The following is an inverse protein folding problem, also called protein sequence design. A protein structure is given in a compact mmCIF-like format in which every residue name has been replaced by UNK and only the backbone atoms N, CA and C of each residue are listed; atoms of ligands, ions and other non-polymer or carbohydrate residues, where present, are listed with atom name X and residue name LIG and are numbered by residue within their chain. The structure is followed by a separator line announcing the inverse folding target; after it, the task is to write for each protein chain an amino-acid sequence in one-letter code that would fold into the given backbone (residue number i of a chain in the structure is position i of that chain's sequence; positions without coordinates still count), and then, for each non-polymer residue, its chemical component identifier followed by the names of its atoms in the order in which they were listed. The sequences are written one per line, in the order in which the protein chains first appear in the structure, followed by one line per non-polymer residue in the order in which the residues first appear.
data_IF_712460130039
#
_entry.id   IF_712460130039
#
_cell.length_a   1.000
_cell.length_b   1.000
_cell.length_c   1.000
_cell.angle_alpha   90.00
_cell.angle_beta   90.00
_cell.angle_gamma   90.00
#
_symmetry.space_group_name_H-M   'P 1'
#
loop_
_entity.id
_entity.type
_entity.pdbx_description
1 polymer ?
#
# COMPACT_ATOMS: atom_id res chain seq x y z
N UNK A 1 -10.28 -9.33 14.30
CA UNK A 1 -8.55 -9.93 13.38
C UNK A 1 -8.85 -10.36 12.58
N UNK A 2 -9.55 -9.40 11.56
CA UNK A 2 -9.68 -9.61 10.33
C UNK A 2 -9.33 -8.30 9.03
N UNK A 3 -8.24 -7.28 9.93
CA UNK A 3 -8.36 -5.88 9.35
C UNK A 3 -6.55 -5.80 9.24
N UNK A 4 -5.62 -5.58 8.40
CA UNK A 4 -5.94 -5.09 7.54
C UNK A 4 -4.46 -4.88 7.04
N UNK A 5 -3.60 -6.36 6.44
CA UNK A 5 -2.46 -6.32 5.82
C UNK A 5 -2.30 -5.67 4.41
N UNK A 6 -3.49 -4.07 4.21
CA UNK A 6 -3.11 -3.51 2.64
C UNK A 6 -1.94 -3.42 2.00
N UNK A 7 -1.92 -4.15 0.41
CA UNK A 7 -0.46 -4.31 0.20
C UNK A 7 -0.05 -2.54 -0.16
N UNK A 8 -0.89 -1.84 -0.32
CA UNK A 8 -0.47 -0.43 -0.33
C UNK A 8 -0.21 0.42 0.94
N UNK A 9 -0.28 -0.20 1.75
CA UNK A 9 0.51 0.02 3.36
C UNK A 9 1.98 -0.36 2.98
N UNK A 10 2.70 -1.10 2.23
CA UNK A 10 3.67 -1.81 2.15
C UNK A 10 4.35 -1.21 0.93
N UNK A 11 3.65 -1.23 -0.10
CA UNK A 11 4.09 -0.92 -1.77
C UNK A 11 3.79 -0.12 -1.62
N UNK A 12 2.81 1.20 -1.74
CA UNK A 12 2.26 2.03 -2.21
C UNK A 12 2.76 3.46 -0.91
N UNK A 13 4.53 3.27 -1.55
CA UNK A 13 5.07 4.44 -0.95
C UNK A 13 5.93 4.96 -1.79
N UNK A 14 6.58 6.46 -1.98
CA UNK A 14 8.14 6.77 -2.69
C UNK A 14 8.88 5.53 -2.58
N UNK A 15 9.86 5.42 -1.50
CA UNK A 15 10.84 4.71 -1.12
C UNK A 15 10.68 3.42 -1.73
N UNK A 16 9.29 2.67 -1.68
CA UNK A 16 9.82 1.30 -2.49
C UNK A 16 9.30 1.89 -4.59
N UNK A 17 8.64 2.69 -4.39
CA UNK A 17 8.80 3.23 -5.72
C UNK A 17 10.12 3.61 -6.39
N UNK A 18 10.85 4.40 -5.79
CA UNK A 18 12.48 4.38 -5.86
C UNK A 18 13.27 3.45 -6.03
N UNK A 19 12.92 2.37 -5.28
CA UNK A 19 14.22 0.82 -5.43
C UNK A 19 12.92 0.37 -6.61
N UNK A 20 11.98 0.58 -7.19
CA UNK A 20 11.10 -0.19 -8.25
C UNK A 20 11.81 0.55 -9.47
N UNK A 21 12.00 1.81 -9.65
CA UNK A 21 12.68 2.88 -10.52
C UNK A 21 14.46 2.32 -10.69
N UNK A 22 14.69 2.02 -9.50
CA UNK A 22 16.49 1.70 -9.90
C UNK A 22 16.54 0.44 -10.62
N UNK A 23 15.93 -0.38 -10.00
CA UNK A 23 15.78 -2.20 -10.28
C UNK A 23 15.08 -2.18 -11.77
N UNK A 24 14.26 -1.43 -12.16
CA UNK A 24 14.08 -1.48 -13.75
C UNK A 24 14.71 -1.05 -14.51
N UNK A 25 15.46 0.29 -14.07
CA UNK A 25 16.39 0.70 -15.20
C UNK A 25 17.63 -0.19 -15.17
N UNK A 26 18.56 -0.67 -14.12
CA UNK A 26 19.66 -1.38 -13.74
C UNK A 26 19.82 -2.96 -14.60
N UNK A 27 18.01 -3.43 -14.16
CA UNK A 27 18.08 -4.61 -15.12
C UNK A 27 17.31 -4.30 -16.78
N UNK A 28 17.07 -3.48 -17.13
CA UNK A 28 16.58 -2.93 -18.00
C UNK A 28 15.23 -3.71 -18.56
N UNK A 29 13.94 -4.00 -17.66
CA UNK A 29 12.55 -4.46 -17.62
C UNK A 29 11.85 -3.20 -17.33
N UNK A 30 10.70 -3.68 -17.50
CA UNK A 30 9.95 -2.31 -17.07
C UNK A 30 9.21 -3.48 -15.98
N UNK A 31 9.05 -2.80 -14.82
CA UNK A 31 8.12 -3.15 -13.31
C UNK A 31 7.44 -2.54 -13.07
N UNK A 32 6.31 -3.12 -12.41
CA UNK A 32 4.83 -2.59 -12.13
C UNK A 32 4.36 -3.26 -10.33
N UNK A 33 4.17 -2.84 -9.58
CA UNK A 33 3.76 -3.98 -9.28
C UNK A 33 1.79 -3.66 -8.56
N UNK A 34 1.29 -4.69 -8.70
CA UNK A 34 -0.31 -5.21 -8.60
C UNK A 34 -1.23 -5.24 -7.32
N UNK A 35 -2.20 -5.49 -7.41
CA UNK A 35 -2.58 -5.84 -6.39
C UNK A 35 -3.28 -7.45 -7.05
N UNK A 36 -3.85 -7.94 -6.19
CA UNK A 36 -4.58 -9.41 -6.15
C UNK A 36 -5.26 -9.75 -7.68
N UNK A 37 -5.32 -8.51 -8.44
CA UNK A 37 -6.65 -8.71 -9.25
C UNK A 37 -6.07 -8.24 -10.38
N UNK A 38 -4.70 -8.00 -10.22
CA UNK A 38 -3.67 -7.64 -11.60
C UNK A 38 -4.26 -6.02 -11.90
N UNK A 39 -4.54 -4.92 -10.62
CA UNK A 39 -4.63 -3.80 -10.82
C UNK A 39 -3.65 -2.97 -10.15
N UNK A 40 -2.89 -2.46 -11.25
CA UNK A 40 -1.56 -1.40 -10.59
C UNK A 40 -1.47 -0.65 -9.29
N UNK A 41 -0.40 -0.83 -8.48
CA UNK A 41 -0.94 -0.26 -6.96
C UNK A 41 0.50 0.76 -6.92
N UNK A 42 1.65 0.60 -8.03
CA UNK A 42 2.86 2.01 -7.84
C UNK A 42 2.59 2.26 -9.44
N UNK A 43 3.63 3.34 -9.92
CA UNK A 43 3.72 3.84 -11.20
C UNK A 43 4.66 2.84 -11.58
N UNK A 44 4.20 2.74 -13.00
CA UNK A 44 5.18 1.46 -14.17
C UNK A 44 6.28 2.42 -14.27
N UNK A 45 7.44 1.54 -13.81
CA UNK A 45 9.02 1.83 -14.18
C UNK A 45 9.51 1.15 -15.03
N UNK A 46 10.31 2.40 -16.05
CA UNK A 46 10.64 1.53 -17.27
C UNK A 46 9.59 1.15 -18.70
N UNK A 47 8.34 1.57 -18.42
CA UNK A 47 7.20 0.88 -19.18
C UNK A 47 7.89 1.35 -20.72
N UNK A 48 7.42 0.28 -21.53
CA UNK A 48 7.87 0.57 -22.72
C UNK A 48 6.81 1.26 -23.59
N UNK A 49 6.75 1.68 -24.72
CA UNK A 49 5.96 2.27 -25.35
C UNK A 49 4.90 1.60 -25.97
N UNK A 50 5.34 0.68 -26.36
CA UNK A 50 4.31 -0.77 -26.74
C UNK A 50 3.22 -1.55 -25.82
N UNK A 51 3.63 -1.10 -24.30
CA UNK A 51 2.63 -1.27 -23.31
C UNK A 51 2.55 -0.51 -22.53
N UNK A 52 2.58 1.07 -22.93
CA UNK A 52 1.77 1.73 -22.55
C UNK A 52 0.60 2.54 -23.94
N UNK A 53 1.00 1.91 -24.79
CA UNK A 53 -0.13 1.74 -26.07
C UNK A 53 -1.49 0.52 -25.60
N UNK A 54 -1.20 -0.59 -25.25
CA UNK A 54 -1.50 -1.67 -25.44
C UNK A 54 -2.27 -1.00 -23.81
N UNK A 55 -2.08 -1.17 -22.88
CA UNK A 55 -2.36 -0.64 -21.13
C UNK A 55 -3.63 0.64 -21.52
N UNK A 56 -3.09 1.68 -22.25
CA UNK A 56 -4.18 2.80 -22.34
C UNK A 56 -5.35 2.25 -23.57
N UNK A 57 -5.32 1.16 -24.24
CA UNK A 57 -6.40 1.15 -25.23
C UNK A 57 -7.52 0.55 -24.28
N UNK A 58 -8.56 0.52 -24.95
CA UNK A 58 -9.54 0.25 -24.19
C UNK A 58 -10.20 -1.26 -24.48
N UNK A 59 -9.84 -1.64 -25.29
CA UNK A 59 -9.91 -3.15 -25.41
C UNK A 59 -8.59 -4.02 -24.91
N UNK A 60 -7.63 -3.71 -24.82
CA UNK A 60 -6.32 -3.94 -24.28
C UNK A 60 -6.29 -4.26 -23.15
N UNK A 61 -6.22 -2.92 -22.25
CA UNK A 61 -6.33 -2.91 -20.83
C UNK A 61 -6.54 -4.06 -20.16
N UNK A 62 -8.10 -4.61 -19.88
CA UNK A 62 -8.60 -5.57 -19.45
C UNK A 62 -7.22 -6.93 -19.38
N UNK A 63 -7.21 -7.01 -20.84
CA UNK A 63 -5.96 -8.24 -21.21
C UNK A 63 -4.57 -7.74 -20.79
N UNK A 64 -3.90 -7.03 -20.27
CA UNK A 64 -2.99 -6.85 -19.79
C UNK A 64 -3.10 -7.07 -18.26
N UNK A 65 -3.98 -6.44 -17.08
CA UNK A 65 -4.52 -6.73 -16.16
C UNK A 65 -5.28 -8.08 -15.54
N UNK A 66 -5.51 -8.99 -16.75
CA UNK A 66 -6.22 -10.37 -16.54
C UNK A 66 -4.49 -10.97 -16.29
N UNK A 67 -3.36 -10.52 -17.38
CA UNK A 67 -2.32 -11.16 -17.51
C UNK A 67 -1.54 -11.25 -16.26
N UNK A 68 -1.37 -10.11 -15.56
CA UNK A 68 -1.05 -10.02 -14.29
C UNK A 68 -1.51 -10.94 -13.09
N UNK A 69 -2.73 -11.11 -13.01
CA UNK A 69 -3.67 -11.04 -12.12
C UNK A 69 -3.41 -12.79 -12.15
N UNK A 70 -3.30 -13.64 -13.26
CA UNK A 70 -3.29 -15.34 -13.48
C UNK A 70 -1.57 -15.21 -13.16
N UNK A 71 -0.29 -14.65 -13.54
CA UNK A 71 0.86 -14.64 -13.61
C UNK A 71 0.98 -14.70 -12.42
N UNK A 72 0.60 -13.98 -11.37
CA UNK A 72 0.83 -13.28 -9.25
C UNK A 72 0.51 -14.66 -9.06
N UNK A 73 -1.10 -14.70 -9.36
CA UNK A 73 -1.70 -16.12 -8.60
C UNK A 73 -0.92 -17.34 -8.92
N UNK A 74 -0.80 -17.45 -9.97
CA UNK A 74 0.45 -19.02 -10.12
C UNK A 74 1.59 -18.72 -9.61
N UNK A 75 2.63 -17.87 -9.47
CA UNK A 75 3.92 -17.40 -8.96
C UNK A 75 3.14 -17.81 -7.55
N UNK A 76 2.00 -17.26 -6.89
CA UNK A 76 1.87 -17.57 -5.45
C UNK A 76 1.31 -18.85 -4.98
N UNK A 77 0.73 -19.58 -6.02
CA UNK A 77 0.58 -20.85 -6.15
C UNK A 77 1.74 -21.64 -5.84
N UNK A 78 2.79 -21.34 -6.46
CA UNK A 78 4.09 -22.09 -6.52
C UNK A 78 5.18 -21.64 -5.29
N UNK A 79 4.64 -20.46 -4.77
CA UNK A 79 5.43 -19.90 -3.76
C UNK A 79 7.01 -19.51 -4.12
N UNK A 80 6.90 -19.35 -5.62
CA UNK A 80 8.29 -18.86 -6.70
C UNK A 80 7.79 -17.93 -7.76
N UNK A 81 8.76 -16.92 -8.45
CA UNK A 81 8.31 -16.70 -9.26
C UNK A 81 8.06 -17.69 -10.63
N UNK A 82 6.97 -16.75 -11.40
CA UNK A 82 6.36 -17.15 -12.34
C UNK A 82 6.79 -16.61 -14.11
N UNK A 83 7.24 -17.44 -14.65
CA UNK A 83 7.57 -16.62 -16.05
C UNK A 83 7.15 -16.53 -17.31
N UNK A 84 6.10 -16.29 -17.87
CA UNK A 84 4.99 -16.51 -18.49
C UNK A 84 5.30 -15.94 -20.22
N UNK A 85 4.13 -15.98 -21.28
CA UNK A 85 3.97 -15.29 -21.99
C UNK A 85 2.78 -14.18 -21.93
N UNK A 86 2.68 -12.96 -21.92
CA UNK A 86 1.32 -12.41 -21.67
C UNK A 86 0.40 -12.44 -23.48
N UNK A 87 -0.38 -12.06 -22.65
CA UNK A 87 -1.50 -11.57 -24.33
C UNK A 87 -0.86 -11.47 -25.43
N UNK A 88 -0.28 -10.08 -25.36
CA UNK A 88 0.82 -9.63 -27.04
C UNK A 88 2.32 -10.76 -26.70
N UNK A 89 2.24 -11.88 -26.19
CA UNK A 89 3.40 -12.11 -26.91
C UNK A 89 4.94 -12.33 -26.44
N UNK A 90 4.67 -10.58 -25.46
CA UNK A 90 5.94 -10.87 -24.47
C UNK A 90 6.23 -11.50 -23.20
N UNK A 91 7.19 -11.77 -22.99
CA UNK A 91 7.63 -11.99 -21.61
C UNK A 91 7.66 -11.38 -20.46
N UNK A 92 6.97 -11.78 -19.88
CA UNK A 92 6.50 -11.00 -18.36
C UNK A 92 6.38 -12.27 -17.50
N UNK A 93 6.90 -11.82 -15.95
CA UNK A 93 7.62 -12.34 -14.84
C UNK A 93 6.43 -12.02 -13.55
N UNK A 94 6.50 -13.30 -13.36
CA UNK A 94 5.56 -12.56 -11.43
C UNK A 94 5.96 -12.82 -10.14
N UNK A 95 6.55 -12.34 -9.44
CA UNK A 95 7.32 -12.48 -7.91
C UNK A 95 5.97 -11.95 -7.11
N UNK A 96 5.79 -13.36 -6.08
CA UNK A 96 4.29 -13.23 -5.54
C UNK A 96 4.60 -12.84 -4.03
N UNK A 97 3.47 -11.32 -3.86
CA UNK A 97 3.99 -10.53 -2.43
C UNK A 97 2.66 -11.32 -1.36
N UNK A 98 2.92 -12.49 -0.47
CA UNK A 98 2.37 -13.16 0.43
C UNK A 98 2.47 -12.95 1.65
N UNK A 99 1.87 -12.16 2.46
CA UNK A 99 1.92 -12.25 4.06
C UNK A 99 0.87 -13.15 4.92
N UNK A 100 1.88 -13.82 6.24
CA UNK A 100 0.89 -14.54 6.87
C UNK A 100 0.10 -15.61 5.81
N UNK A 101 0.48 -16.12 4.92
CA UNK A 101 -0.20 -17.06 4.25
C UNK A 101 -1.49 -16.25 2.76
N UNK A 102 -1.72 -15.05 3.61
CA UNK A 102 -2.28 -14.47 2.58
C UNK A 102 -1.72 -13.71 1.04
N UNK A 103 -1.96 -14.36 -0.07
CA UNK A 103 -1.98 -13.90 -1.37
C UNK A 103 -2.35 -12.12 -1.43
N UNK A 104 -1.45 -10.89 -1.32
CA UNK A 104 -1.85 -9.93 -1.82
C UNK A 104 -1.19 -8.64 -3.02
N UNK A 105 -1.08 -9.61 -3.68
CA UNK A 105 -0.91 -9.09 -5.57
C UNK A 105 0.90 -9.90 -5.76
N UNK A 106 1.29 -8.93 -6.80
CA UNK A 106 2.68 -9.47 -6.92
C UNK A 106 3.18 -8.22 -7.79
N UNK A 107 4.65 -8.21 -7.64
CA UNK A 107 6.00 -7.70 -8.31
C UNK A 107 5.44 -8.06 -9.92
N UNK A 108 5.10 -7.25 -11.20
CA UNK A 108 5.13 -7.90 -12.28
C UNK A 108 6.72 -7.36 -13.14
N UNK A 109 7.70 -7.97 -13.32
CA UNK A 109 8.85 -7.84 -14.57
C UNK A 109 8.56 -8.03 -15.69
N UNK A 110 9.09 -7.34 -17.12
CA UNK A 110 9.18 -7.85 -18.50
C UNK A 110 9.25 -6.89 -19.33
N UNK A 111 8.39 -6.80 -20.75
CA UNK A 111 7.95 -6.35 -21.63
C UNK A 111 8.85 -6.57 -22.78
N UNK A 112 9.68 -7.77 -22.64
CA UNK A 112 10.73 -7.97 -23.49
C UNK A 112 10.39 -9.17 -24.34
N UNK A 113 10.86 -9.60 -25.39
CA UNK A 113 10.83 -10.70 -26.55
C UNK A 113 12.18 -11.64 -26.27
N UNK A 114 12.19 -12.71 -26.05
CA UNK A 114 13.20 -13.40 -26.09
C UNK A 114 13.93 -13.45 -27.51
N UNK A 115 15.46 -13.38 -27.45
CA UNK A 115 16.83 -13.41 -27.98
C UNK A 115 16.08 -14.88 -28.86
N UNK A 116 15.60 -15.95 -28.54
CA UNK A 116 15.65 -17.00 -28.89
C UNK A 116 14.24 -17.19 -29.39
N UNK A 117 13.37 -17.42 -30.31
CA UNK A 117 11.70 -18.29 -30.48
C UNK A 117 12.17 -18.93 -30.11
N UNK A 118 12.49 -20.32 -30.43
CA UNK A 118 12.17 -21.94 -29.93
C UNK A 118 12.59 -21.78 -28.18
N UNK A 119 12.60 -20.78 -27.42
CA UNK A 119 12.19 -20.87 -25.55
C UNK A 119 10.90 -20.41 -25.71
N UNK A 120 10.07 -19.54 -26.51
CA UNK A 120 8.82 -19.60 -26.50
C UNK A 120 8.22 -20.50 -26.31
N UNK A 121 8.22 -21.72 -27.04
CA UNK A 121 7.21 -23.06 -26.65
C UNK A 121 7.54 -23.87 -25.08
N UNK A 122 8.53 -23.19 -24.35
CA UNK A 122 8.78 -23.68 -22.79
C UNK A 122 8.49 -22.65 -22.21
N UNK A 123 7.35 -21.37 -22.06
CA UNK A 123 6.77 -21.04 -21.83
C UNK A 123 5.31 -20.88 -21.45
N UNK A 124 4.09 -20.80 -20.97
CA UNK A 124 2.69 -20.98 -21.14
C UNK A 124 2.45 -19.22 -21.68
N UNK A 125 1.46 -19.26 -22.36
CA UNK A 125 0.87 -18.47 -22.85
C UNK A 125 -0.22 -18.01 -22.10
N UNK A 126 -0.68 -17.00 -21.56
CA UNK A 126 -1.67 -17.13 -20.44
C UNK A 126 -3.07 -16.67 -20.63
N UNK A 127 -2.99 -15.96 -22.06
CA UNK A 127 -4.47 -15.71 -22.50
C UNK A 127 -4.33 -16.21 -23.82
N UNK A 128 -4.79 -17.02 -24.34
CA UNK A 128 -4.92 -17.44 -25.85
C UNK A 128 -5.50 -16.69 -26.64
N UNK A 129 -5.17 -16.20 -27.53
CA UNK A 129 -6.08 -15.70 -28.65
C UNK A 129 -4.98 -14.63 -29.38
N UNK A 130 -3.98 -14.91 -29.38
CA UNK A 130 -2.72 -13.24 -30.12
C UNK A 130 -3.53 -12.73 -31.36
N UNK A 131 -3.87 -13.36 -32.17
CA UNK A 131 -4.66 -12.54 -33.10
C UNK A 131 -5.87 -11.75 -32.98
N UNK A 132 -6.55 -11.53 -32.27
CA UNK A 132 -7.00 -10.83 -31.31
C UNK A 132 -6.78 -9.97 -30.20
N UNK A 133 -5.73 -10.08 -29.97
CA UNK A 133 -4.76 -8.96 -28.70
C UNK A 133 -4.18 -8.07 -28.99
N UNK A 134 -3.48 -8.35 -30.00
CA UNK A 134 -2.86 -6.80 -30.89
C UNK A 134 -3.38 -6.20 -32.12
N UNK A 135 -3.50 -5.15 -32.40
CA UNK A 135 -4.10 -4.44 -33.47
C UNK A 135 -2.33 -4.18 -34.47
N UNK A 136 -2.20 -4.54 -34.99
CA UNK A 136 -0.64 -3.79 -35.74
C UNK A 136 -1.05 -3.63 -36.95
N UNK A 137 -2.75 -3.27 -37.21
CA UNK A 137 -2.86 -2.10 -38.89
C UNK A 137 -2.23 -0.50 -37.68
N UNK A 138 -2.27 0.18 -37.12
CA UNK A 138 -1.85 1.43 -36.92
C UNK A 138 0.05 1.03 -36.65
N UNK A 139 0.67 1.74 -37.47
CA UNK A 139 1.88 2.02 -37.62
C UNK A 139 2.97 1.94 -36.46
N UNK A 140 2.52 2.82 -35.76
CA UNK A 140 3.41 3.26 -34.42
C UNK A 140 3.02 2.13 -33.43
N UNK A 141 1.67 1.70 -33.42
CA UNK A 141 1.78 0.11 -32.67
C UNK A 141 2.56 -0.89 -32.75
N UNK A 142 3.20 -0.79 -34.38
CA UNK A 142 4.00 -1.92 -35.12
C UNK A 142 6.08 -1.34 -34.42
N UNK A 143 5.88 0.19 -34.69
CA UNK A 143 6.95 0.29 -34.73
C UNK A 143 7.72 0.14 -33.14
N UNK A 144 6.72 0.58 -32.18
CA UNK A 144 6.92 0.44 -30.85
C UNK A 144 6.93 -1.13 -30.38
N UNK A 145 6.10 -1.99 -31.10
CA UNK A 145 6.54 -3.69 -30.57
C UNK A 145 8.28 -3.78 -31.24
N UNK A 146 8.38 -3.37 -32.45
CA UNK A 146 10.01 -3.78 -33.21
C UNK A 146 11.06 -2.93 -32.47
N UNK A 147 10.78 -2.15 -31.91
CA UNK A 147 11.44 -1.19 -30.89
C UNK A 147 12.08 -2.69 -29.50
N UNK A 148 11.13 -3.22 -29.24
CA UNK A 148 11.42 -4.31 -27.46
C UNK A 148 12.59 -4.79 -27.54
N UNK A 149 13.05 -4.65 -26.63
CA UNK A 149 14.59 -5.23 -26.21
C UNK A 149 14.16 -6.61 -26.76
N UNK A 150 15.53 -7.68 -26.18
CA UNK A 150 15.27 -9.28 -26.33
C UNK A 150 16.45 -9.13 -25.58
N UNK A 151 16.06 -10.28 -24.82
CA UNK A 151 16.91 -11.05 -23.58
C UNK A 151 16.94 -12.83 -23.56
N UNK A 152 17.94 -13.03 -23.30
CA UNK A 152 17.50 -14.46 -23.12
C UNK A 152 16.93 -15.27 -21.56
N UNK A 153 16.40 -16.46 -21.88
CA UNK A 153 15.68 -16.86 -21.09
C UNK A 153 16.30 -17.50 -19.84
N UNK A 154 17.52 -17.58 -20.04
CA UNK A 154 18.88 -17.96 -18.74
C UNK A 154 19.15 -16.53 -18.24
N UNK A 155 18.66 -15.16 -18.63
CA UNK A 155 19.33 -14.12 -17.93
C UNK A 155 17.81 -13.72 -17.33
N UNK A 156 16.73 -13.96 -18.13
CA UNK A 156 15.56 -13.51 -17.37
C UNK A 156 15.00 -14.48 -16.01
N UNK A 157 15.51 -15.65 -15.82
CA UNK A 157 15.65 -16.76 -14.99
C UNK A 157 16.64 -15.94 -13.71
N UNK A 158 17.66 -16.09 -13.82
CA UNK A 158 18.53 -15.24 -12.86
C UNK A 158 18.12 -13.73 -12.43
N UNK A 159 17.23 -12.99 -13.62
CA UNK A 159 16.65 -11.77 -12.71
C UNK A 159 15.42 -12.02 -11.83
N UNK A 160 15.13 -12.57 -12.25
CA UNK A 160 13.75 -13.28 -11.45
C UNK A 160 13.94 -14.22 -10.34
N UNK A 161 15.17 -14.84 -9.93
CA UNK A 161 15.61 -15.35 -8.93
C UNK A 161 16.33 -14.19 -7.49
N UNK A 162 16.45 -12.56 -8.31
CA UNK A 162 17.15 -12.05 -7.71
C UNK A 162 15.94 -11.33 -7.32
N UNK A 163 14.74 -10.85 -7.94
CA UNK A 163 13.45 -9.91 -7.59
C UNK A 163 13.35 -11.13 -6.69
N UNK A 164 12.84 -12.14 -6.46
CA UNK A 164 12.49 -13.01 -5.30
C UNK A 164 12.86 -12.87 -4.75
N UNK A 165 14.02 -12.52 -4.23
CA UNK A 165 15.26 -12.79 -2.87
C UNK A 165 14.62 -11.26 -2.49
N UNK A 166 15.12 -10.69 -3.57
CA UNK A 166 14.67 -9.12 -2.96
C UNK A 166 13.44 -8.76 -1.91
N UNK A 167 11.96 -8.70 -2.76
CA UNK A 167 10.47 -8.80 -2.59
C UNK A 167 10.30 -9.71 -0.98
N UNK A 168 11.40 -10.88 -1.20
CA UNK A 168 10.67 -11.77 0.06
C UNK A 168 11.29 -11.22 1.35
N UNK A 169 12.82 -10.46 0.94
CA UNK A 169 13.33 -9.63 2.21
C UNK A 169 12.53 -8.50 2.76
N UNK A 170 11.89 -8.11 1.54
CA UNK A 170 10.96 -7.10 1.99
C UNK A 170 9.80 -7.27 2.76
N UNK A 171 9.11 -8.38 2.40
CA UNK A 171 8.11 -9.14 2.92
C UNK A 171 7.92 -9.26 4.57
N UNK A 172 9.56 -9.60 4.75
CA UNK A 172 9.80 -10.81 5.92
C UNK A 172 10.26 -9.13 6.59
N UNK A 173 10.92 -8.28 6.44
CA UNK A 173 11.12 -7.15 7.06
C UNK A 173 9.29 -6.25 7.45
N UNK A 174 8.40 -6.75 6.31
CA UNK A 174 7.31 -5.86 7.11
C UNK A 174 6.52 -6.83 8.15
N UNK A 175 6.84 -8.37 7.76
CA UNK A 175 5.92 -9.53 8.62
C UNK A 175 6.67 -8.76 10.40
N UNK A 176 8.04 -8.50 10.47
CA UNK A 176 8.54 -8.08 11.88
C UNK A 176 8.50 -7.21 12.33
N UNK A 177 8.09 -5.81 11.00
CA UNK A 177 7.51 -4.45 11.93
C UNK A 177 5.91 -4.50 11.90
N UNK A 178 5.23 -5.88 11.65
CA UNK A 178 3.73 -5.85 11.99
C UNK A 178 3.72 -6.44 13.46
N UNK A 179 4.57 -7.23 13.36
CA UNK A 179 4.68 -8.47 14.89
C UNK A 179 5.11 -7.32 16.18
N UNK A 180 6.29 -6.97 15.87
CA UNK A 180 6.88 -5.65 16.93
C UNK A 180 5.78 -4.43 17.25
N UNK A 181 4.86 -4.02 16.02
CA UNK A 181 3.82 -3.25 16.45
C UNK A 181 2.77 -3.66 16.99
N UNK A 182 2.12 -5.09 17.09
CA UNK A 182 1.47 -5.77 17.42
C UNK A 182 1.66 -6.22 18.99
N UNK A 183 3.27 -6.90 19.29
CA UNK A 183 3.63 -6.46 20.68
C UNK A 183 3.42 -5.23 21.32
N UNK A 184 3.80 -4.45 20.83
CA UNK A 184 3.49 -3.03 21.81
C UNK A 184 2.20 -2.81 22.19
N UNK A 185 1.30 -2.94 21.16
CA UNK A 185 0.07 -2.89 21.64
C UNK A 185 -0.45 -3.78 22.84
N UNK A 186 -0.20 -4.62 22.61
CA UNK A 186 -0.72 -5.85 23.62
C UNK A 186 0.48 -5.97 24.90
N UNK A 187 1.20 -5.39 25.31
CA UNK A 187 2.40 -5.63 27.19
C UNK A 187 2.34 -4.21 26.68
N UNK A 188 1.39 -3.49 28.40
CA UNK A 188 1.98 -3.16 29.51
C UNK A 188 3.56 -4.21 29.41
N UNK A 189 4.53 -3.11 29.31
CA UNK A 189 6.06 -4.20 30.34
C UNK A 189 6.50 -5.25 29.31
N UNK A 190 7.17 -5.10 28.02
CA UNK A 190 8.31 -5.41 27.46
C UNK A 190 9.41 -4.39 27.64
N UNK A 191 9.85 -4.48 28.21
CA UNK A 191 11.32 -3.89 28.39
C UNK A 191 12.43 -4.10 27.46
N UNK A 192 12.30 -4.23 26.17
CA UNK A 192 13.06 -4.42 24.86
C UNK A 192 14.26 -3.54 25.43
N UNK A 193 15.40 -3.86 26.16
CA UNK A 193 16.67 -3.52 26.86
C UNK A 193 16.84 -2.73 25.12
N UNK A 194 17.25 -1.32 25.70
CA UNK A 194 18.41 -0.51 24.50
C UNK A 194 19.26 -1.37 23.72
N UNK A 195 20.24 -1.77 24.61
CA UNK A 195 20.80 -2.83 23.84
C UNK A 195 20.29 -3.85 22.68
N UNK A 196 19.66 -4.56 23.24
CA UNK A 196 18.75 -5.67 22.04
C UNK A 196 18.69 -4.54 20.48
N UNK A 197 17.79 -3.39 20.96
CA UNK A 197 17.84 -2.35 20.16
C UNK A 197 18.78 -2.26 18.91
N UNK A 198 19.95 -1.63 19.85
CA UNK A 198 21.19 -1.44 19.33
C UNK A 198 22.38 -2.65 19.11
N UNK A 199 22.08 -3.89 19.42
CA UNK A 199 22.52 -4.90 18.50
C UNK A 199 21.88 -5.61 17.58
N UNK A 200 20.48 -5.59 17.09
CA UNK A 200 19.94 -5.67 15.89
C UNK A 200 20.11 -4.32 15.14
N UNK A 201 20.33 -2.84 15.32
CA UNK A 201 20.40 -2.35 14.67
C UNK A 201 21.90 -2.33 14.32
N UNK A 202 23.14 -2.26 15.04
CA UNK A 202 24.50 -3.04 14.85
C UNK A 202 24.46 -4.27 13.34
N UNK A 203 23.75 -5.47 13.95
CA UNK A 203 23.75 -6.18 12.80
C UNK A 203 23.39 -6.23 11.47
N UNK A 204 21.99 -5.43 11.82
CA UNK A 204 21.46 -5.08 10.04
C UNK A 204 21.64 -3.80 9.30
N UNK A 205 22.32 -3.00 9.93
CA UNK A 205 22.84 -1.63 9.56
C UNK A 205 24.50 -1.73 8.73
N UNK A 206 24.54 -2.51 7.81
CA UNK A 206 25.40 -2.28 6.55
C UNK A 206 24.87 -1.15 5.72
N UNK A 207 24.93 -0.07 5.66
CA UNK A 207 24.62 1.05 4.93
C UNK A 207 23.04 2.00 4.96
N UNK A 208 23.38 2.89 6.19
CA UNK A 208 22.41 3.98 5.55
C UNK A 208 20.75 3.69 5.32
N UNK A 209 20.17 4.41 6.01
CA UNK A 209 19.06 5.14 6.33
C UNK A 209 18.93 6.37 7.23
N UNK A 210 18.99 7.59 6.02
CA UNK A 210 19.74 8.96 7.00
C UNK A 210 17.94 9.03 7.53
N UNK A 211 17.44 8.92 9.25
CA UNK A 211 16.40 8.67 9.47
C UNK A 211 16.89 10.41 10.30
N UNK A 212 17.54 11.17 10.41
CA UNK A 212 17.66 11.99 11.21
C UNK A 212 16.10 13.43 10.97
N UNK A 213 16.10 13.37 10.07
CA UNK A 213 15.25 14.46 9.64
C UNK A 213 13.94 14.08 10.04
N UNK A 214 13.32 13.05 9.80
CA UNK A 214 11.71 12.22 9.44
C UNK A 214 11.44 11.79 10.89
N UNK A 215 12.50 10.91 11.79
CA UNK A 215 12.13 10.48 12.33
C UNK A 215 12.06 11.63 13.44
N UNK A 216 12.31 13.00 13.95
CA UNK A 216 12.32 13.87 14.74
C UNK A 216 10.83 14.34 14.56
N UNK A 217 10.13 14.44 13.21
CA UNK A 217 9.45 14.93 13.19
C UNK A 217 7.69 14.07 13.58
N UNK A 218 8.22 12.66 13.75
CA UNK A 218 6.97 11.65 14.00
C UNK A 218 7.27 11.39 15.27
N UNK A 219 8.49 11.56 15.91
CA UNK A 219 8.98 11.59 17.59
C UNK A 219 8.24 12.60 18.24
N UNK A 220 7.83 13.77 17.73
CA UNK A 220 7.28 15.14 18.19
C UNK A 220 6.32 15.17 18.22
N UNK A 221 5.79 14.43 17.63
CA UNK A 221 3.83 13.85 16.93
C UNK A 221 3.65 12.96 18.07
N UNK A 222 3.93 11.42 18.26
CA UNK A 222 3.96 11.03 19.25
C UNK A 222 3.12 10.73 20.52
N UNK A 223 3.59 12.01 21.31
CA UNK A 223 3.25 12.52 22.69
C UNK A 223 1.38 12.96 22.30
N UNK A 224 1.52 13.67 20.99
CA UNK A 224 -0.07 13.48 20.58
C UNK A 224 -1.09 13.00 20.42
N UNK A 225 -0.35 11.70 19.69
CA UNK A 225 -1.56 10.69 19.51
C UNK A 225 -1.40 9.91 20.40
N UNK A 226 -0.82 10.02 21.40
CA UNK A 226 -1.00 9.07 22.91
C UNK A 226 -1.41 9.96 23.48
N UNK A 227 -2.04 11.15 23.86
CA UNK A 227 -2.71 12.22 24.12
C UNK A 227 -3.67 11.79 23.74
N UNK A 228 -4.60 11.78 22.81
CA UNK A 228 -5.49 12.10 22.15
C UNK A 228 -6.29 10.94 22.25
N UNK A 229 -5.45 9.52 22.28
CA UNK A 229 -6.75 8.16 22.25
C UNK A 229 -6.78 8.02 23.84
N UNK A 230 -5.89 8.51 24.71
CA UNK A 230 -6.37 8.43 26.06
C UNK A 230 -7.57 9.55 26.51
N UNK A 231 -7.25 10.65 25.75
CA UNK A 231 -8.44 11.81 26.50
C UNK A 231 -8.85 12.38 25.33
N UNK A 232 -9.76 11.06 24.46
CA UNK A 232 -10.87 11.64 23.71
C UNK A 232 -12.24 12.54 24.35
N UNK A 233 -12.52 12.68 25.46
CA UNK A 233 -13.38 13.39 26.20
C UNK A 233 -13.04 14.55 26.68
N UNK A 234 -11.50 14.94 26.49
CA UNK A 234 -10.81 15.80 27.10
C UNK A 234 -10.60 17.07 25.78
N UNK A 235 -10.00 18.18 26.70
CA UNK A 235 -9.17 19.03 25.49
C UNK A 235 -8.21 18.80 24.65
N UNK A 236 -9.08 18.35 23.33
CA UNK A 236 -8.42 18.37 22.19
C UNK A 236 -8.14 19.70 21.52
N UNK A 237 -7.58 20.51 22.26
CA UNK A 237 -7.56 22.32 21.43
C UNK A 237 -5.90 21.96 20.96
N UNK A 238 -5.84 22.13 19.43
CA UNK A 238 -4.66 22.21 18.90
C UNK A 238 -3.27 23.01 19.83
N UNK A 239 -3.63 24.54 20.45
CA UNK A 239 -2.70 24.63 21.69
C UNK A 239 -2.40 23.55 22.55
N UNK A 240 -3.09 23.20 23.45
CA UNK A 240 -3.34 21.94 23.98
C UNK A 240 -2.27 20.24 23.74
N UNK A 241 -2.56 20.25 22.72
CA UNK A 241 -1.77 19.40 21.97
C UNK A 241 -0.27 19.25 21.27
N UNK A 242 -0.53 20.72 21.00
CA UNK A 242 0.88 21.36 20.72
C UNK A 242 1.64 21.14 21.85
N UNK A 243 1.36 21.86 22.88
CA UNK A 243 1.97 22.19 23.88
C UNK A 243 2.75 20.71 24.95
N UNK A 244 2.00 19.64 24.65
CA UNK A 244 2.20 18.50 25.10
C UNK A 244 3.47 17.71 23.98
N UNK A 245 3.14 18.39 23.44
CA UNK A 245 4.29 18.51 21.91
C UNK A 245 5.97 18.69 22.27
N UNK A 246 5.83 19.74 22.62
CA UNK A 246 6.70 20.68 23.19
C UNK A 246 7.16 22.09 21.79
N UNK A 247 5.86 22.10 20.87
CA UNK A 247 5.84 22.55 20.10
C UNK A 247 4.94 23.83 19.36
N UNK A 248 5.04 24.72 18.96
CA UNK A 248 3.70 26.42 18.13
C UNK A 248 2.63 25.59 18.11
N UNK A 249 1.88 25.86 18.28
CA UNK A 249 0.55 25.72 17.39
C UNK A 249 0.37 25.65 16.06
N UNK A 250 1.22 26.74 15.65
CA UNK A 250 1.51 26.52 14.24
C UNK A 250 2.73 25.68 12.94
N UNK A 251 3.59 25.54 14.08
CA UNK A 251 4.49 24.26 13.48
C UNK A 251 4.05 23.01 14.10
N UNK A 252 3.14 22.85 14.62
CA UNK A 252 2.40 21.49 14.87
C UNK A 252 1.53 21.37 14.07
N UNK A 253 0.35 22.04 12.96
CA UNK A 253 -0.61 22.17 12.49
C UNK A 253 0.66 21.94 11.11
N UNK A 254 1.53 22.49 10.83
CA UNK A 254 2.45 22.25 9.43
C UNK A 254 2.86 20.90 9.11
N UNK A 255 3.46 20.45 10.58
CA UNK A 255 4.01 18.93 10.83
C UNK A 255 2.92 18.04 10.45
N UNK A 256 1.89 17.94 11.34
CA UNK A 256 0.76 17.36 11.54
C UNK A 256 0.25 17.48 9.91
N UNK A 257 0.16 18.10 8.94
CA UNK A 257 -0.21 18.36 7.76
C UNK A 257 0.77 17.43 6.79
N UNK A 258 2.23 17.71 7.11
CA UNK A 258 3.02 17.39 6.20
C UNK A 258 3.13 15.80 6.23
N UNK A 259 2.57 15.03 7.31
CA UNK A 259 2.57 13.39 7.24
C UNK A 259 1.86 13.00 7.00
N UNK A 260 0.86 13.48 5.80
CA UNK A 260 -0.37 13.07 5.25
C UNK A 260 -1.58 12.82 6.07
N UNK A 261 -1.59 13.33 7.11
CA UNK A 261 -2.88 13.07 8.03
C UNK A 261 -4.21 13.98 8.05
N UNK A 262 -4.08 14.80 7.38
CA UNK A 262 -4.85 15.67 6.80
C UNK A 262 -4.82 16.95 7.75
N UNK A 263 -5.94 17.84 7.96
CA UNK A 263 -6.02 18.96 9.38
C UNK A 263 -6.17 18.16 10.39
N UNK A 264 -5.72 18.70 11.44
CA UNK A 264 -5.78 18.16 13.05
C UNK A 264 -6.91 18.20 12.92
N UNK A 265 -8.23 19.45 12.54
CA UNK A 265 -9.29 19.47 12.77
C UNK A 265 -10.01 17.72 12.58
N UNK A 266 -10.05 17.69 11.04
CA UNK A 266 -10.75 16.77 10.85
C UNK A 266 -10.20 15.59 11.26
N UNK A 267 -9.15 15.22 11.91
CA UNK A 267 -8.33 14.30 12.43
C UNK A 267 -8.97 14.01 13.88
N UNK A 268 -9.16 14.73 14.37
CA UNK A 268 -9.93 15.22 15.79
C UNK A 268 -11.49 14.90 15.59
N UNK A 269 -12.05 15.37 14.78
CA UNK A 269 -13.35 15.24 13.75
C UNK A 269 -14.09 13.91 14.13
N UNK A 270 -13.09 13.41 12.98
CA UNK A 270 -12.78 11.74 12.44
C UNK A 270 -12.65 10.69 13.31
N UNK A 271 -11.82 10.80 14.51
CA UNK A 271 -11.71 10.13 15.86
C UNK A 271 -13.06 10.10 17.18
N UNK A 272 -13.41 11.29 16.61
CA UNK A 272 -14.54 11.40 17.58
C UNK A 272 -15.58 11.10 16.76
N UNK A 273 -16.28 10.99 15.98
CA UNK A 273 -16.87 10.33 14.88
C UNK A 273 -17.17 9.28 15.19
N UNK A 274 -15.60 8.23 14.82
CA UNK A 274 -16.09 6.88 15.50
C UNK A 274 -16.16 6.27 16.23
N UNK A 275 -15.79 6.72 17.60
CA UNK A 275 -16.15 6.43 19.24
C UNK A 275 -17.83 6.96 19.67
N UNK A 276 -18.44 7.91 18.35
CA UNK A 276 -19.75 8.24 19.13
C UNK A 276 -20.48 7.33 17.95
N UNK A 277 -19.99 6.21 16.90
CA UNK A 277 -20.46 5.14 16.56
C UNK A 277 -20.78 4.16 17.37
N UNK A 278 -19.61 4.30 18.05
CA UNK A 278 -19.62 2.85 19.38
C UNK A 278 -20.30 3.43 20.26
N UNK A 279 -20.82 4.66 21.17
CA UNK A 279 -21.89 5.12 22.25
C UNK A 279 -22.90 4.68 21.06
N UNK A 280 -23.25 5.29 19.96
CA UNK A 280 -24.81 4.84 19.73
C UNK A 280 -25.35 3.40 19.54
N UNK A 281 -24.41 2.71 19.22
CA UNK A 281 -24.74 1.15 19.17
C UNK A 281 -24.72 0.39 20.49
N UNK A 282 -23.68 1.01 21.27
CA UNK A 282 -23.74 0.28 22.79
C UNK A 282 -24.35 1.03 23.81
N UNK A 283 -24.91 2.32 23.84
CA UNK A 283 -25.65 2.85 24.98
C UNK A 283 -26.64 3.14 24.61
N UNK A 284 -27.64 3.97 25.73
CA UNK A 284 -29.30 4.44 25.66
C UNK A 284 -29.02 5.71 25.12
N UNK A 285 -27.41 6.05 25.60
CA UNK A 285 -27.25 7.83 26.03
C UNK A 285 -28.10 8.89 24.83
N UNK A 286 -28.13 9.94 24.94
CA UNK A 286 -28.84 11.02 23.87
C UNK A 286 -27.36 11.25 23.34
N UNK A 287 -28.22 11.69 21.70
CA UNK A 287 -27.39 12.35 20.65
C UNK A 287 -26.78 13.42 21.23
N UNK A 288 -27.82 14.38 22.32
CA UNK A 288 -26.99 15.21 22.76
C UNK A 288 -25.73 15.08 24.19
N UNK A 289 -26.00 13.90 25.00
CA UNK A 289 -25.31 13.38 25.70
C UNK A 289 -23.87 12.71 24.94
N UNK A 290 -24.08 12.22 24.06
CA UNK A 290 -23.14 12.11 23.22
C UNK A 290 -22.04 12.38 22.71
N UNK A 291 -22.74 13.84 22.16
CA UNK A 291 -21.99 15.23 21.66
C UNK A 291 -21.40 16.22 22.61
N UNK A 292 -21.76 16.25 24.19
CA UNK A 292 -21.31 16.66 25.32
C UNK A 292 -20.04 16.05 25.73
N UNK A 293 -20.17 14.52 25.39
CA UNK A 293 -19.08 13.55 26.05
C UNK A 293 -17.93 13.64 25.39
N UNK A 294 -18.47 13.76 23.87
CA UNK A 294 -17.15 13.90 23.40
C UNK A 294 -16.67 15.68 22.70
N UNK A 295 -17.34 16.30 24.34
CA UNK A 295 -16.15 17.49 24.26
C UNK A 295 -16.93 17.95 22.63
N UNK A 296 -18.06 18.58 22.10
CA UNK A 296 -18.40 18.99 21.19
C UNK A 296 -19.26 19.97 21.80
N UNK A 297 -18.89 21.83 21.71
CA UNK A 297 -19.76 22.49 22.22
C UNK A 297 -20.66 23.17 21.54
N UNK A 298 -21.01 21.86 20.92
CA UNK A 298 -22.94 22.62 20.12
C UNK A 298 -23.24 21.14 19.43
N UNK A 299 -24.72 20.79 19.80
CA UNK A 299 -25.28 19.48 19.15
C UNK A 299 -25.35 19.42 17.74
N UNK A 300 -25.35 20.68 17.23
CA UNK A 300 -25.65 21.06 15.63
C UNK A 300 -24.97 20.60 14.71
N UNK A 301 -23.52 20.41 15.35
CA UNK A 301 -22.00 21.05 14.71
C UNK A 301 -21.75 19.51 14.72
N UNK A 302 -21.80 18.57 16.09
CA UNK A 302 -21.45 17.79 15.63
C UNK A 302 -22.88 16.51 15.31
N UNK A 303 -24.00 17.01 14.79
CA UNK A 303 -24.73 16.11 13.94
C UNK A 303 -24.08 17.09 13.02
N UNK A 304 -23.65 18.00 11.81
CA UNK A 304 -23.48 18.15 10.70
C UNK A 304 -22.00 17.31 9.80
N UNK A 305 -21.14 17.29 11.32
CA UNK A 305 -19.86 16.65 11.67
C UNK A 305 -19.75 15.25 11.24
N UNK A 306 -21.12 14.57 12.13
CA UNK A 306 -21.64 13.58 12.19
C UNK A 306 -22.03 12.91 10.59
N UNK A 307 -23.16 13.84 9.58
CA UNK A 307 -23.26 13.40 9.00
C UNK A 307 -22.33 14.00 7.18
N UNK A 308 -21.20 14.49 7.71
CA UNK A 308 -20.45 14.80 6.29
C UNK A 308 -19.60 13.63 6.56
N UNK A 309 -18.85 12.90 7.62
CA UNK A 309 -18.37 11.67 7.65
C UNK A 309 -19.01 10.27 6.88
N UNK A 310 -19.98 10.02 7.77
CA UNK A 310 -21.21 8.60 7.54
C UNK A 310 -22.16 9.00 6.67
N UNK A 311 -22.34 10.26 6.03
CA UNK A 311 -23.29 10.45 5.10
C UNK A 311 -24.80 10.34 5.33
N UNK A 312 -25.23 10.14 7.35
CA UNK A 312 -26.60 10.13 7.44
C UNK A 312 -26.46 10.56 9.34
N UNK A 313 -27.43 11.16 9.82
CA UNK A 313 -27.69 11.64 11.08
C UNK A 313 -27.12 10.35 11.98
N UNK A 314 -25.75 10.96 12.87
CA UNK A 314 -26.40 10.21 14.41
C UNK A 314 -27.50 9.38 14.80
N UNK A 315 -29.05 10.40 14.69
CA UNK A 315 -30.34 9.35 15.20
C UNK A 315 -30.74 8.23 13.98
N UNK A 316 -30.44 8.52 12.90
CA UNK A 316 -30.84 7.61 11.53
C UNK A 316 -29.46 6.95 11.51
N UNK A 317 -28.40 6.57 11.99
CA UNK A 317 -27.67 5.77 12.00
C UNK A 317 -27.78 4.93 13.49
N UNK A 318 -28.19 5.49 14.69
CA UNK A 318 -28.73 4.70 15.53
C UNK A 318 -29.68 3.73 15.30
N UNK A 319 -30.75 4.31 14.33
CA UNK A 319 -31.90 3.37 14.33
C UNK A 319 -31.72 2.16 12.92
N UNK A 320 -30.78 2.54 12.46
CA UNK A 320 -29.92 1.75 10.91
C UNK A 320 -29.44 0.27 11.32
N UNK A 321 -28.64 0.51 12.36
CA UNK A 321 -27.75 -0.67 13.14
C UNK A 321 -28.91 -1.47 14.23
N UNK A 322 -29.76 -0.77 14.25
CA UNK A 322 -30.62 -1.44 15.30
C UNK A 322 -31.80 -2.75 14.41
N UNK A 323 -31.71 -2.20 13.17
CA UNK A 323 -32.62 -2.87 12.34
C UNK A 323 -31.72 -4.03 11.70
N UNK A 324 -30.75 -4.10 12.05
CA UNK A 324 -29.90 -5.16 11.44
C UNK A 324 -29.45 -5.79 12.37
N UNK A 325 -30.15 -6.74 13.58
CA UNK A 325 -29.72 -7.57 14.56
C UNK A 325 -30.99 -8.22 14.63
#
# INVERSE_FOLDING_TARGET
MKDLVDIRNIFQNDRFQQIQDALASSINLAIITVDYKGIPITKHSSRTEFCSIMRKGEQFKGLCERCDSRGGLEAARTQSHYIYLCHAGLVDLAIPIVVNNNYLGAVMAGQVLLSNKEDNLKLEQILHNFENSVSFEDVNTLRAYRSLSHMSLEKIKSIADMLLSIITIMVDETRLRIAVNALQKHQKYVHVDKEFYEAYARIFSGQYFDLTAEKQNISLLKPAFDYIQDNLEGDLSIKKVASICNVSPSYFSKLFAKENLGSYTDYINKTKIERAKQFLTSTHLSINDISVKLGFNDCGYFIKVFNRFEGMTPAAYRVSMMKTR
#
